data_IF_392189960327
#
_entry.id   IF_392189960327
#
_cell.length_a   1.000
_cell.length_b   1.000
_cell.length_c   1.000
_cell.angle_alpha   90.00
_cell.angle_beta   90.00
_cell.angle_gamma   90.00
#
_symmetry.space_group_name_H-M   'P 1'
#
loop_
_entity.id
_entity.type
_entity.pdbx_description
1 polymer ?
#
# COMPACT_ATOMS: atom_id res chain seq x y z
N UNK A 1 30.09 1.22 1.65
CA UNK A 1 29.08 1.08 1.92
C UNK A 1 28.24 1.48 1.04
N UNK A 2 27.41 0.16 0.85
CA UNK A 2 26.21 -0.11 -0.54
C UNK A 2 24.82 0.48 -0.09
N UNK A 3 24.54 1.89 -0.50
CA UNK A 3 23.44 2.93 -0.51
C UNK A 3 22.44 1.98 -1.17
N UNK A 4 21.29 1.06 -0.76
CA UNK A 4 20.30 0.25 -0.70
C UNK A 4 19.02 1.57 -1.55
N UNK A 5 19.40 1.73 -3.17
CA UNK A 5 18.46 2.43 -3.75
C UNK A 5 17.14 2.19 -3.55
N UNK A 6 16.42 2.61 -3.13
CA UNK A 6 15.07 2.37 -2.39
C UNK A 6 14.46 3.63 -3.46
N UNK A 7 13.91 2.72 -4.05
CA UNK A 7 12.68 2.50 -5.49
C UNK A 7 11.44 3.33 -4.33
N UNK A 8 11.12 4.28 -4.76
CA UNK A 8 9.63 5.00 -3.81
C UNK A 8 9.14 5.63 -5.31
N UNK A 9 7.59 5.54 -5.37
CA UNK A 9 6.75 6.41 -6.27
C UNK A 9 5.57 6.88 -5.55
N UNK A 10 5.51 8.19 -5.53
CA UNK A 10 4.26 8.92 -5.38
C UNK A 10 3.02 8.75 -6.37
N UNK A 11 2.04 8.58 -5.51
CA UNK A 11 0.62 8.65 -5.88
C UNK A 11 -0.15 9.77 -5.86
N UNK A 12 -0.41 10.92 -6.66
CA UNK A 12 -1.08 11.70 -6.11
C UNK A 12 -2.58 11.04 -5.97
N UNK A 13 -3.60 11.12 -5.29
CA UNK A 13 -4.64 10.43 -5.34
C UNK A 13 -5.71 11.83 -5.26
N UNK A 14 -5.54 13.00 -5.11
CA UNK A 14 -6.35 14.04 -5.56
C UNK A 14 -6.41 14.05 -6.95
N UNK A 15 -5.23 14.19 -7.94
CA UNK A 15 -5.13 14.23 -9.45
C UNK A 15 -5.39 12.80 -9.97
N UNK A 16 -6.41 11.88 -9.48
CA UNK A 16 -6.87 10.73 -10.12
C UNK A 16 -8.35 10.64 -10.17
N UNK A 17 -8.53 11.57 -11.72
CA UNK A 17 -9.86 11.39 -12.04
C UNK A 17 -10.88 10.08 -12.03
N UNK A 18 -10.20 8.88 -12.15
CA UNK A 18 -11.23 8.20 -12.39
C UNK A 18 -11.77 7.61 -11.15
N UNK A 19 -12.98 7.12 -11.30
CA UNK A 19 -13.34 6.14 -10.36
C UNK A 19 -12.14 5.05 -9.79
N UNK A 20 -11.38 4.17 -10.33
CA UNK A 20 -10.62 3.40 -10.16
C UNK A 20 -9.44 3.27 -10.79
N UNK A 21 -8.45 3.31 -9.95
CA UNK A 21 -7.12 3.77 -10.54
C UNK A 21 -6.30 1.97 -10.15
N UNK A 22 -6.07 1.42 -11.76
CA UNK A 22 -5.53 0.38 -11.34
C UNK A 22 -3.70 0.73 -11.75
N UNK A 23 -2.82 0.36 -10.42
CA UNK A 23 -1.67 0.83 -10.26
C UNK A 23 -0.67 -0.88 -10.43
N UNK A 24 0.18 -1.41 -11.67
CA UNK A 24 0.52 -2.74 -11.81
C UNK A 24 2.33 -2.31 -11.36
N UNK A 25 2.73 -2.93 -10.38
CA UNK A 25 4.21 -2.83 -9.83
C UNK A 25 4.45 -4.23 -9.50
N UNK A 26 5.69 -4.17 -10.36
CA UNK A 26 6.52 -5.38 -10.39
C UNK A 26 7.43 -5.12 -9.39
N UNK A 27 7.38 -6.45 -9.00
CA UNK A 27 8.86 -5.85 -7.56
C UNK A 27 9.65 -7.59 -7.70
N UNK A 28 10.80 -7.68 -7.59
CA UNK A 28 11.40 -8.43 -7.57
C UNK A 28 11.49 -9.75 -6.24
N UNK A 29 11.60 -11.07 -6.30
CA UNK A 29 11.37 -11.83 -5.49
C UNK A 29 12.11 -12.00 -4.54
N UNK A 30 12.21 -11.34 -3.59
CA UNK A 30 12.34 -11.70 -1.86
C UNK A 30 11.14 -12.42 -1.29
N UNK A 31 11.35 -13.05 -0.26
CA UNK A 31 10.40 -14.13 0.29
C UNK A 31 9.47 -13.21 1.41
N UNK A 32 9.76 -11.95 1.83
CA UNK A 32 9.26 -11.04 2.17
C UNK A 32 9.20 -9.64 1.36
N UNK A 33 8.36 -8.55 1.48
CA UNK A 33 8.54 -7.04 0.80
C UNK A 33 7.84 -6.43 1.23
N UNK A 34 8.59 -6.30 1.78
CA UNK A 34 8.34 -4.79 2.48
C UNK A 34 7.46 -3.39 1.57
N UNK A 35 6.23 -3.05 2.37
CA UNK A 35 5.53 -1.96 1.84
C UNK A 35 5.02 -0.99 3.08
N UNK A 36 6.10 0.08 2.64
CA UNK A 36 5.88 1.48 3.69
C UNK A 36 5.77 2.69 2.87
N UNK A 37 4.72 3.42 3.42
CA UNK A 37 4.39 4.72 2.72
C UNK A 37 4.14 5.58 3.69
N UNK A 38 3.66 6.87 3.08
CA UNK A 38 2.87 8.22 3.94
C UNK A 38 2.32 8.36 3.00
N UNK A 39 0.91 9.02 4.27
CA UNK A 39 -0.41 8.86 3.84
C UNK A 39 -0.82 10.18 4.07
N UNK A 40 -0.87 11.54 3.08
CA UNK A 40 -1.04 12.67 2.99
C UNK A 40 -2.40 13.30 2.89
N UNK A 41 -2.80 14.25 3.43
CA UNK A 41 -4.40 14.70 3.01
C UNK A 41 -3.85 16.01 1.86
N UNK A 42 -5.71 16.47 2.03
CA UNK A 42 -5.89 17.24 0.52
C UNK A 42 -4.93 18.27 1.13
N UNK A 43 -4.25 18.95 2.08
CA UNK A 43 -3.89 19.80 2.19
C UNK A 43 -2.35 19.64 2.20
N UNK A 44 -1.58 18.09 1.98
CA UNK A 44 -0.12 17.49 1.84
C UNK A 44 0.20 17.81 3.52
N UNK A 45 -0.71 17.58 4.60
CA UNK A 45 -0.23 17.17 5.81
C UNK A 45 -0.21 15.76 5.96
N UNK A 46 0.66 15.05 6.86
CA UNK A 46 0.40 13.67 7.21
C UNK A 46 -0.89 13.36 7.74
N UNK A 47 -1.54 12.44 7.32
CA UNK A 47 -2.80 11.78 7.65
C UNK A 47 -2.12 10.58 9.27
N UNK A 48 -2.64 11.19 10.32
CA UNK A 48 -2.53 10.29 11.41
C UNK A 48 -4.06 9.61 11.97
N UNK A 49 -3.63 8.16 11.66
CA UNK A 49 -4.76 7.23 12.12
C UNK A 49 -5.84 6.67 11.00
N UNK A 50 -5.05 6.79 9.36
CA UNK A 50 -5.25 6.52 8.00
C UNK A 50 -5.55 4.73 8.75
N UNK A 51 -6.44 4.69 7.92
CA UNK A 51 -6.37 2.65 8.05
C UNK A 51 -5.81 2.19 6.83
N UNK A 52 -4.96 1.15 6.75
CA UNK A 52 -4.66 0.29 5.61
C UNK A 52 -4.62 -0.61 5.66
N UNK A 53 -5.47 -1.11 4.59
CA UNK A 53 -6.11 -2.82 4.31
C UNK A 53 -5.08 -3.23 3.27
N UNK A 54 -4.83 -4.22 3.48
CA UNK A 54 -3.55 -5.11 2.57
C UNK A 54 -4.96 -6.46 1.95
N UNK A 55 -5.13 -6.85 1.33
CA UNK A 55 -6.14 -8.03 0.53
C UNK A 55 -4.74 -8.99 -0.53
N UNK A 56 -4.66 -10.29 -0.08
CA UNK A 56 -4.16 -10.94 -1.32
C UNK A 56 -5.15 -11.10 -2.16
N UNK A 57 -5.25 -11.98 -3.54
CA UNK A 57 -6.17 -12.02 -4.54
C UNK A 57 -5.54 -13.22 -5.44
N UNK A 58 -6.75 -13.94 -5.40
CA UNK A 58 -5.91 -15.34 -5.78
C UNK A 58 -5.89 -15.28 -7.63
N UNK A 59 -4.84 -15.30 -8.51
CA UNK A 59 -5.22 -15.20 -10.14
C UNK A 59 -5.82 -16.23 -10.46
N UNK A 60 -6.30 -17.43 -10.06
CA UNK A 60 -6.74 -18.58 -10.96
C UNK A 60 -8.17 -18.41 -10.30
N UNK A 61 -9.13 -18.25 -9.77
CA UNK A 61 -10.82 -18.02 -9.07
C UNK A 61 -10.56 -16.73 -8.37
N UNK A 62 -10.33 -15.68 -8.30
CA UNK A 62 -10.41 -14.31 -7.54
C UNK A 62 -10.64 -14.53 -6.06
N UNK A 63 -10.45 -15.15 -5.35
CA UNK A 63 -10.91 -15.54 -4.08
C UNK A 63 -9.98 -14.07 -3.38
N UNK A 64 -10.32 -13.93 -2.50
CA UNK A 64 -9.90 -12.12 -1.89
C UNK A 64 -10.15 -12.53 -0.64
N UNK A 65 -8.88 -12.51 0.68
CA UNK A 65 -8.48 -13.09 1.81
C UNK A 65 -7.62 -11.43 2.01
N UNK A 66 -8.48 -10.70 3.39
CA UNK A 66 -7.84 -10.00 4.30
C UNK A 66 -6.13 -10.43 4.61
N UNK A 67 -5.30 -10.00 4.09
CA UNK A 67 -3.77 -10.05 5.32
C UNK A 67 -3.75 -9.60 6.29
N UNK A 68 -4.39 -8.17 6.30
CA UNK A 68 -3.94 -7.70 7.24
C UNK A 68 -4.62 -5.96 7.47
N UNK A 69 -4.69 -5.23 8.43
CA UNK A 69 -4.46 -3.78 7.96
C UNK A 69 -3.84 -3.49 9.27
N UNK A 70 -3.20 -1.92 9.09
CA UNK A 70 -1.96 -0.99 9.95
C UNK A 70 -2.99 0.59 9.77
N UNK A 71 -2.95 0.87 10.90
CA UNK A 71 -3.08 2.87 10.94
C UNK A 71 -1.82 3.56 11.22
N UNK A 72 -2.09 4.69 10.18
CA UNK A 72 -1.05 5.40 10.30
C UNK A 72 -0.62 6.42 11.44
N UNK A 73 0.88 6.34 11.74
CA UNK A 73 1.16 7.12 12.76
C UNK A 73 0.90 8.39 12.38
N UNK A 74 1.89 9.69 13.68
CA UNK A 74 2.06 10.97 13.76
C UNK A 74 2.12 11.74 12.38
N UNK A 75 3.57 11.41 11.87
CA UNK A 75 4.00 11.33 10.44
C UNK A 75 2.86 11.12 9.77
N UNK A 76 2.08 10.02 9.43
CA UNK A 76 1.31 9.84 8.15
C UNK A 76 1.88 8.14 7.67
N UNK A 77 3.09 8.10 8.43
CA UNK A 77 3.99 6.67 8.24
C UNK A 77 2.96 5.35 8.22
N UNK A 78 2.72 4.39 7.62
CA UNK A 78 2.72 2.96 6.99
C UNK A 78 3.80 2.13 6.82
N UNK A 79 3.74 0.82 7.41
CA UNK A 79 4.29 -0.36 7.11
C UNK A 79 3.83 -1.76 7.09
N UNK A 80 4.05 -2.53 6.23
CA UNK A 80 3.50 -3.93 6.43
C UNK A 80 4.99 -4.67 5.65
N UNK A 81 5.10 -6.22 6.21
CA UNK A 81 5.91 -6.88 5.60
C UNK A 81 4.66 -8.14 5.11
N UNK A 82 4.68 -8.63 4.08
CA UNK A 82 4.02 -9.36 2.80
C UNK A 82 4.99 -10.33 2.50
N UNK A 83 4.37 -11.92 2.31
CA UNK A 83 5.13 -12.70 1.98
C UNK A 83 4.42 -12.92 0.42
N UNK A 84 5.63 -12.51 0.02
CA UNK A 84 4.94 -12.45 -1.70
C UNK A 84 4.56 -13.74 -2.34
N UNK A 85 3.37 -14.52 -1.93
CA UNK A 85 3.15 -15.89 -2.75
C UNK A 85 3.28 -15.67 -4.65
N UNK A 86 3.72 -16.84 -5.21
CA UNK A 86 3.41 -16.88 -6.68
C UNK A 86 1.67 -16.47 -7.26
N UNK A 87 1.57 -16.26 -8.32
CA UNK A 87 -0.27 -16.18 -8.81
C UNK A 87 -0.85 -15.30 -7.55
N UNK A 88 -0.02 -14.50 -7.26
CA UNK A 88 -1.26 -13.37 -6.15
C UNK A 88 -0.95 -12.36 -6.46
N UNK A 89 -2.15 -11.75 -6.76
CA UNK A 89 -2.06 -10.22 -6.53
C UNK A 89 -2.65 -9.67 -5.16
N UNK A 90 -2.19 -8.17 -4.98
CA UNK A 90 -2.01 -7.59 -3.52
C UNK A 90 -3.02 -6.29 -4.19
N UNK A 91 -4.45 -5.57 -3.48
CA UNK A 91 -4.60 -4.66 -3.24
C UNK A 91 -4.33 -4.30 -1.93
N UNK A 92 -4.24 -2.92 -2.70
CA UNK A 92 -4.18 -1.88 -0.67
C UNK A 92 -5.42 -0.99 -0.83
N UNK A 93 -6.06 -0.82 0.08
CA UNK A 93 -7.11 0.29 0.43
C UNK A 93 -6.82 1.39 1.41
N UNK A 94 -7.12 2.39 1.22
CA UNK A 94 -6.26 3.14 2.01
C UNK A 94 -7.75 3.98 2.80
N UNK A 95 -8.40 4.14 3.49
CA UNK A 95 -9.27 4.76 4.48
C UNK A 95 -9.02 5.89 5.34
N UNK A 96 -9.74 7.33 5.53
CA UNK A 96 -9.46 7.73 5.84
C UNK A 96 -9.47 7.61 7.56
N UNK A 97 -8.88 8.37 8.27
CA UNK A 97 -9.27 7.90 9.83
C UNK A 97 -10.15 8.31 10.28
N UNK A 98 -11.34 7.50 11.55
CA UNK A 98 -12.84 8.03 11.60
C UNK A 98 -12.40 9.12 12.67
N UNK A 99 -12.88 10.45 12.57
CA UNK A 99 -13.17 11.71 12.30
C UNK A 99 -14.26 11.12 14.12
#
# INVERSE_FOLDING_TARGET
MNCLKSASFTIEGAKLKCRNNHFNIQLDRQKFQIIKGTVFNQKQHPCKGAAIQVFQINCKNNDRSLLGYVLTDEAGEYLFAIEAKPFMKYEIIIYAPLS
#
